data_IF_111965968680
#
_entry.id   IF_111965968680
#
_cell.length_a   1.000
_cell.length_b   1.000
_cell.length_c   1.000
_cell.angle_alpha   90.00
_cell.angle_beta   90.00
_cell.angle_gamma   90.00
#
_symmetry.space_group_name_H-M   'P 1'
#
loop_
_entity.id
_entity.type
_entity.pdbx_description
1 polymer ?
#
# COMPACT_ATOMS: atom_id res chain seq x y z
N UNK A 1 7.79 -62.08 -26.67
CA UNK A 1 8.60 -60.92 -26.14
C UNK A 1 7.62 -59.35 -26.29
N UNK A 2 7.37 -59.88 -27.88
CA UNK A 2 6.77 -58.67 -28.60
C UNK A 2 5.39 -57.44 -27.59
N UNK A 3 4.56 -58.26 -26.66
CA UNK A 3 3.12 -57.99 -26.08
C UNK A 3 3.84 -56.77 -24.65
N UNK A 4 5.17 -57.61 -23.77
CA UNK A 4 5.52 -56.58 -23.20
C UNK A 4 5.81 -55.13 -22.96
N UNK A 5 6.59 -55.11 -24.21
CA UNK A 5 7.11 -53.30 -24.54
C UNK A 5 6.24 -52.90 -25.14
N UNK A 6 5.10 -53.26 -26.08
CA UNK A 6 3.92 -52.45 -26.40
C UNK A 6 2.76 -52.28 -25.16
N UNK A 7 2.81 -53.11 -24.08
CA UNK A 7 2.02 -52.51 -22.81
C UNK A 7 3.19 -51.54 -21.96
N UNK A 8 4.42 -51.68 -21.66
CA UNK A 8 5.39 -50.48 -21.43
C UNK A 8 5.32 -49.52 -21.69
N UNK A 9 5.70 -49.21 -22.87
CA UNK A 9 5.28 -47.83 -24.10
C UNK A 9 3.74 -46.79 -23.57
N UNK A 10 2.78 -48.15 -23.67
CA UNK A 10 1.64 -47.46 -23.57
C UNK A 10 1.36 -46.80 -22.29
N UNK A 11 1.81 -47.53 -21.45
CA UNK A 11 1.58 -47.23 -19.58
C UNK A 11 2.22 -45.96 -19.58
N UNK A 12 3.63 -45.39 -20.17
CA UNK A 12 4.53 -44.48 -20.10
C UNK A 12 3.76 -43.49 -20.82
N UNK A 13 2.94 -43.74 -21.82
CA UNK A 13 2.24 -42.43 -22.59
C UNK A 13 1.11 -42.19 -22.11
N UNK A 14 0.25 -43.41 -21.01
CA UNK A 14 -0.77 -42.67 -20.20
C UNK A 14 -0.25 -41.96 -19.10
N UNK A 15 1.07 -42.10 -18.01
CA UNK A 15 0.91 -41.72 -17.26
C UNK A 15 2.16 -40.07 -17.80
N UNK A 16 1.92 -39.45 -19.01
CA UNK A 16 2.59 -38.32 -19.24
C UNK A 16 1.29 -37.93 -19.70
N UNK A 17 0.27 -38.39 -20.40
CA UNK A 17 -0.98 -37.80 -20.36
C UNK A 17 -1.75 -36.89 -19.48
N UNK A 18 -1.79 -37.95 -18.13
CA UNK A 18 -2.32 -38.01 -16.50
C UNK A 18 -1.87 -36.75 -16.27
N UNK A 19 -0.07 -36.29 -16.45
CA UNK A 19 0.55 -35.64 -16.12
C UNK A 19 0.16 -33.87 -16.39
N UNK A 20 0.35 -33.93 -17.59
CA UNK A 20 -0.41 -33.15 -18.25
C UNK A 20 -1.63 -32.49 -18.34
N UNK A 21 -2.97 -33.50 -17.60
CA UNK A 21 -3.96 -33.14 -17.37
C UNK A 21 -4.07 -32.71 -16.22
N UNK A 22 -3.30 -33.00 -15.24
CA UNK A 22 -3.67 -32.53 -13.63
C UNK A 22 -3.22 -31.08 -13.76
N UNK A 23 -2.58 -30.41 -14.72
CA UNK A 23 -1.83 -29.07 -14.48
C UNK A 23 -3.17 -27.91 -14.50
N UNK A 24 -3.69 -27.57 -13.41
CA UNK A 24 -4.61 -26.28 -12.98
C UNK A 24 -3.34 -25.28 -13.98
N UNK A 25 -3.86 -24.24 -14.69
CA UNK A 25 -2.95 -22.83 -15.10
C UNK A 25 -4.19 -22.02 -14.55
N UNK A 26 -4.41 -21.90 -13.45
CA UNK A 26 -4.86 -20.83 -13.02
C UNK A 26 -4.25 -19.13 -12.92
N UNK A 27 -4.27 -18.51 -14.17
CA UNK A 27 -4.30 -17.42 -14.10
C UNK A 27 -4.80 -16.08 -13.49
N UNK A 28 -4.76 -16.39 -12.02
CA UNK A 28 -5.61 -15.54 -11.50
C UNK A 28 -5.04 -13.94 -11.67
N UNK A 29 -6.11 -13.29 -11.92
CA UNK A 29 -6.19 -11.81 -12.43
C UNK A 29 -6.60 -10.64 -10.98
N UNK A 30 -5.62 -10.24 -10.18
CA UNK A 30 -5.48 -10.03 -9.09
C UNK A 30 -6.06 -8.84 -9.50
N UNK A 31 -7.35 -8.52 -8.92
CA UNK A 31 -8.14 -7.09 -9.42
C UNK A 31 -7.27 -6.21 -8.29
N UNK A 32 -7.24 -4.74 -7.68
CA UNK A 32 -6.67 -3.99 -7.50
C UNK A 32 -7.73 -3.69 -6.32
N UNK A 33 -7.69 -4.06 -5.12
CA UNK A 33 -8.88 -3.45 -4.21
C UNK A 33 -8.92 -2.22 -4.39
N UNK A 34 -10.44 -1.77 -4.28
CA UNK A 34 -10.72 0.04 -4.79
C UNK A 34 -10.35 -0.03 -3.16
N UNK A 35 -9.90 1.33 -3.06
CA UNK A 35 -9.15 2.28 -2.17
C UNK A 35 -10.76 2.77 -1.08
N UNK A 36 -10.51 1.97 0.05
CA UNK A 36 -11.15 1.70 0.84
C UNK A 36 -11.09 3.60 1.92
N UNK A 37 -12.31 4.22 1.07
CA UNK A 37 -12.30 5.88 1.89
C UNK A 37 -13.05 5.59 3.08
N UNK A 38 -12.32 6.52 4.08
CA UNK A 38 -13.09 6.79 5.68
C UNK A 38 -13.30 8.29 5.34
N UNK A 39 -14.30 8.41 6.44
CA UNK A 39 -14.78 9.32 7.14
C UNK A 39 -13.54 9.89 8.46
N UNK A 40 -13.20 11.39 8.28
CA UNK A 40 -12.50 11.65 9.02
C UNK A 40 -13.09 13.05 9.66
N UNK A 41 -13.23 13.08 11.43
CA UNK A 41 -13.44 13.90 11.68
C UNK A 41 -13.30 15.01 12.45
N UNK A 42 -13.19 16.44 11.68
CA UNK A 42 -12.52 17.59 12.36
C UNK A 42 -12.45 18.10 14.00
N UNK A 43 -12.01 18.78 14.69
CA UNK A 43 -12.65 18.97 16.28
C UNK A 43 -13.70 19.80 16.05
N UNK A 44 -14.32 20.12 15.21
CA UNK A 44 -15.23 21.14 15.21
C UNK A 44 -16.36 20.41 14.81
N UNK A 45 -16.51 18.99 14.65
CA UNK A 45 -17.38 18.01 13.63
C UNK A 45 -17.14 18.07 12.28
N UNK A 46 -17.23 18.89 11.78
CA UNK A 46 -16.95 18.95 10.14
C UNK A 46 -16.18 17.62 9.86
N UNK A 47 -16.58 16.82 8.98
CA UNK A 47 -16.40 15.64 8.03
C UNK A 47 -15.63 15.80 7.23
N UNK A 48 -14.37 15.01 6.57
CA UNK A 48 -13.88 15.33 5.37
C UNK A 48 -13.71 13.91 5.18
N UNK A 49 -13.55 13.32 3.60
CA UNK A 49 -13.04 11.79 3.22
C UNK A 49 -11.73 11.87 2.93
N UNK A 50 -11.26 10.55 3.53
CA UNK A 50 -9.63 9.99 2.99
C UNK A 50 -9.50 8.69 3.19
N UNK A 51 -8.21 8.38 2.51
CA UNK A 51 -7.56 7.27 2.56
C UNK A 51 -6.54 6.77 3.04
N UNK A 52 -6.38 5.63 3.42
CA UNK A 52 -4.94 5.33 4.33
C UNK A 52 -4.35 5.21 2.73
N UNK A 53 -2.79 5.07 3.44
CA UNK A 53 -1.74 4.49 2.21
C UNK A 53 -0.74 4.30 2.80
N UNK A 54 0.11 3.52 2.45
CA UNK A 54 1.26 2.67 2.70
C UNK A 54 0.61 1.08 3.19
N UNK A 55 1.95 0.51 4.00
CA UNK A 55 1.87 -0.68 4.54
C UNK A 55 2.32 -0.52 5.99
N UNK A 56 2.65 -1.65 6.73
CA UNK A 56 3.14 -1.65 7.89
C UNK A 56 4.24 -0.75 8.09
N UNK A 57 5.31 -0.11 6.99
CA UNK A 57 6.12 -0.26 7.84
C UNK A 57 6.32 1.74 7.97
N UNK A 58 5.46 1.96 6.89
CA UNK A 58 5.09 3.39 6.52
C UNK A 58 3.94 3.75 5.72
N UNK A 59 2.52 4.41 6.46
CA UNK A 59 1.29 4.75 6.39
C UNK A 59 1.13 5.90 6.99
N UNK A 60 -0.09 6.48 6.32
CA UNK A 60 -0.70 7.91 6.68
C UNK A 60 -2.08 8.06 5.53
N UNK A 61 -2.68 9.10 6.00
CA UNK A 61 -3.69 9.88 5.28
C UNK A 61 -3.79 10.57 4.29
N UNK A 62 -4.85 10.15 3.12
CA UNK A 62 -4.93 11.51 2.40
C UNK A 62 -6.06 11.70 1.84
N UNK A 63 -6.56 12.74 1.23
CA UNK A 63 -7.72 13.66 1.11
C UNK A 63 -7.80 12.64 -0.27
N UNK A 64 -9.13 12.60 -0.88
CA UNK A 64 -9.84 11.91 -2.28
C UNK A 64 -9.15 13.18 -3.24
N UNK A 65 -8.41 14.06 -2.96
CA UNK A 65 -7.89 15.15 -3.73
C UNK A 65 -6.16 14.77 -3.82
N UNK A 66 -5.82 13.62 -3.16
CA UNK A 66 -4.60 13.82 -2.95
C UNK A 66 -3.58 13.69 -2.31
N UNK A 67 -3.94 15.17 -1.41
CA UNK A 67 -3.08 16.12 -0.43
C UNK A 67 -3.00 14.70 1.07
N UNK A 68 -1.84 14.69 1.21
CA UNK A 68 -1.68 13.83 2.22
C UNK A 68 -1.71 14.33 3.55
N UNK A 69 -2.49 14.33 4.42
CA UNK A 69 -2.90 14.79 6.30
C UNK A 69 -2.33 14.39 7.45
N UNK A 70 -2.07 14.80 7.99
CA UNK A 70 -1.63 15.03 9.48
C UNK A 70 -2.28 15.44 10.79
N UNK A 71 -2.92 14.36 11.54
CA UNK A 71 -3.55 15.55 12.78
C UNK A 71 -2.58 15.99 13.54
N UNK A 72 -2.54 17.19 13.73
CA UNK A 72 -1.50 18.43 14.12
C UNK A 72 -2.38 18.80 15.94
N UNK A 73 -1.43 17.94 16.91
CA UNK A 73 -2.10 17.97 18.35
C UNK A 73 -1.86 19.88 18.85
N UNK A 74 -1.24 20.50 18.18
CA UNK A 74 -1.08 21.71 18.87
C UNK A 74 -2.20 22.86 18.32
N UNK A 75 -2.29 22.77 17.01
CA UNK A 75 -3.95 23.30 16.76
C UNK A 75 -5.67 22.02 16.13
N UNK A 76 -5.10 21.12 17.04
CA UNK A 76 -6.02 19.94 17.32
C UNK A 76 -6.88 20.15 16.24
N UNK A 77 -6.21 19.97 14.97
CA UNK A 77 -6.71 19.76 13.71
C UNK A 77 -6.48 18.54 12.78
N UNK A 78 -6.87 18.17 11.70
CA UNK A 78 -6.36 17.46 10.66
C UNK A 78 -6.12 18.51 9.68
N UNK A 79 -4.61 18.52 9.43
CA UNK A 79 -3.97 20.07 8.68
C UNK A 79 -3.31 19.05 7.12
N UNK A 80 -3.41 20.14 6.41
CA UNK A 80 -2.16 19.27 5.06
C UNK A 80 -0.92 19.43 5.12
N UNK A 81 0.09 18.39 5.27
CA UNK A 81 1.05 17.81 4.99
C UNK A 81 2.21 18.32 3.93
N UNK A 82 3.49 18.76 5.07
CA UNK A 82 4.39 19.52 4.40
C UNK A 82 5.56 18.60 4.47
N UNK A 83 6.49 18.88 3.65
CA UNK A 83 7.81 18.64 4.42
C UNK A 83 8.80 19.06 5.11
N UNK A 84 9.44 18.86 6.11
CA UNK A 84 10.71 19.11 6.88
C UNK A 84 12.04 19.35 6.04
N UNK A 85 12.39 19.75 6.87
CA UNK A 85 14.18 19.84 6.35
C UNK A 85 15.06 18.42 6.28
N UNK A 86 14.34 16.92 6.43
CA UNK A 86 14.68 16.05 6.69
C UNK A 86 14.14 14.85 5.70
N UNK A 87 12.49 15.82 4.75
CA UNK A 87 11.77 15.21 4.19
C UNK A 87 10.52 14.04 4.98
N UNK A 88 10.41 14.03 6.15
CA UNK A 88 9.20 13.95 6.97
C UNK A 88 8.62 14.34 6.85
N UNK A 89 7.01 14.07 6.99
CA UNK A 89 5.43 14.69 6.45
C UNK A 89 4.93 15.48 7.88
N UNK A 90 5.04 16.51 7.85
CA UNK A 90 4.75 17.40 8.82
C UNK A 90 3.61 18.54 8.77
N UNK A 91 2.76 19.06 9.67
CA UNK A 91 2.13 19.73 9.51
C UNK A 91 1.99 21.39 9.04
N UNK A 92 1.26 21.54 8.12
CA UNK A 92 1.44 23.26 7.73
C UNK A 92 0.58 23.90 7.92
N UNK A 93 -0.10 23.50 9.32
CA UNK A 93 -1.17 24.39 10.14
C UNK A 93 -2.39 25.10 9.60
N UNK A 94 -2.49 24.39 8.32
CA UNK A 94 -4.03 24.59 7.65
C UNK A 94 -4.58 23.52 7.70
N UNK A 95 -5.57 24.02 7.93
CA UNK A 95 -7.03 23.07 8.15
C UNK A 95 -7.53 22.36 6.92
N UNK A 96 -7.68 21.20 6.96
CA UNK A 96 -8.48 20.17 5.60
C UNK A 96 -9.75 20.86 5.68
N UNK A 97 -10.20 21.34 4.38
CA UNK A 97 -11.48 21.81 4.23
C UNK A 97 -12.22 23.43 5.20
N UNK A 98 -10.92 24.06 5.37
CA UNK A 98 -11.47 25.05 5.62
C UNK A 98 -10.27 26.09 5.19
N UNK A 99 -9.11 25.58 4.99
CA UNK A 99 -8.09 26.64 4.42
C UNK A 99 -7.18 26.26 3.27
N UNK A 100 -6.83 27.36 2.05
CA UNK A 100 -6.45 27.11 1.18
C UNK A 100 -5.18 25.78 1.35
N UNK A 101 -4.54 25.47 -0.03
CA UNK A 101 -3.79 24.41 0.24
C UNK A 101 -2.00 25.32 0.46
N UNK A 102 -1.69 24.90 1.29
CA UNK A 102 -0.37 25.85 1.49
C UNK A 102 0.45 25.69 0.62
N UNK A 103 1.79 26.68 0.52
CA UNK A 103 2.74 26.15 -0.41
C UNK A 103 3.38 25.14 -0.02
N UNK A 104 4.23 24.39 -0.70
CA UNK A 104 4.90 23.08 -0.67
C UNK A 104 3.58 21.69 -0.42
N UNK A 105 2.72 22.02 -0.53
CA UNK A 105 1.94 20.79 -0.58
C UNK A 105 1.72 20.18 -2.39
N UNK A 106 2.11 19.03 -2.30
CA UNK A 106 1.41 18.39 -3.54
C UNK A 106 0.42 17.28 -3.27
N UNK A 107 0.04 16.92 -4.26
CA UNK A 107 -0.68 15.47 -3.99
C UNK A 107 0.29 14.37 -4.10
N UNK A 108 0.08 13.12 -3.06
CA UNK A 108 0.69 12.10 -2.81
C UNK A 108 2.32 11.93 -2.40
N UNK A 109 2.22 13.12 -1.70
CA UNK A 109 3.54 13.24 -0.44
C UNK A 109 3.58 12.22 0.14
N UNK A 110 5.07 11.40 0.32
CA UNK A 110 5.25 10.54 1.43
C UNK A 110 6.85 11.20 1.82
N UNK A 111 6.76 9.97 2.85
CA UNK A 111 8.39 10.60 3.60
C UNK A 111 9.80 10.61 2.38
N UNK A 112 10.61 11.32 2.42
CA UNK A 112 11.25 11.56 1.51
C UNK A 112 13.08 11.66 2.19
N UNK A 113 13.76 11.66 1.68
CA UNK A 113 15.65 11.89 2.05
C UNK A 113 15.35 10.95 3.69
N UNK A 114 16.19 11.65 4.37
CA UNK A 114 16.44 10.65 5.51
C UNK A 114 15.39 10.64 6.06
N UNK A 115 14.10 10.54 6.05
CA UNK A 115 13.17 10.29 6.45
C UNK A 115 12.42 9.07 5.68
N UNK A 116 12.70 8.85 4.82
CA UNK A 116 12.68 7.53 4.19
C UNK A 116 13.84 6.43 3.85
N UNK A 117 14.92 6.73 4.26
CA UNK A 117 16.20 5.79 4.97
C UNK A 117 16.04 5.10 6.32
N UNK A 118 15.11 6.18 7.04
CA UNK A 118 15.34 5.47 8.68
C UNK A 118 13.98 4.53 8.54
N UNK A 119 13.32 4.99 7.70
CA UNK A 119 11.93 3.58 7.66
C UNK A 119 12.39 2.71 6.80
N UNK A 120 13.23 2.12 6.10
CA UNK A 120 13.77 1.39 4.95
C UNK A 120 14.77 0.53 5.83
N UNK A 121 15.52 1.58 6.87
CA UNK A 121 16.29 0.63 8.08
C UNK A 121 15.86 -0.25 8.75
N UNK A 122 14.29 0.62 9.59
CA UNK A 122 13.82 -0.11 10.86
C UNK A 122 13.25 -0.99 10.25
N UNK A 123 12.64 -1.43 9.07
CA UNK A 123 11.93 -2.51 8.28
C UNK A 123 12.69 -3.58 8.12
N UNK A 124 13.61 -3.68 7.71
CA UNK A 124 15.30 -4.41 7.81
C UNK A 124 15.34 -5.38 9.07
N UNK A 125 14.99 -5.00 9.91
CA UNK A 125 15.38 -4.90 11.34
C UNK A 125 14.67 -6.29 11.91
N UNK A 126 13.23 -5.59 11.31
CA UNK A 126 11.98 -6.43 12.12
C UNK A 126 12.17 -7.76 11.38
N UNK A 127 12.87 -7.89 10.47
CA UNK A 127 12.65 -9.59 9.92
C UNK A 127 13.55 -10.48 10.44
N UNK A 128 14.45 -9.83 11.26
CA UNK A 128 15.64 -10.96 11.71
C UNK A 128 15.22 -11.68 13.01
N UNK A 129 13.54 -11.08 13.85
CA UNK A 129 13.09 -11.59 15.00
C UNK A 129 11.39 -12.66 14.90
N UNK A 130 11.43 -12.95 13.79
CA UNK A 130 10.51 -13.81 13.20
C UNK A 130 10.73 -15.14 13.39
#
# INVERSE_FOLDING_TARGET
MLQKTKNMCLSFFIMVAFAWFVLPYKVGYAIPAAPFIHTLTQPDGTDFKAKQWGDESCHGWETEDGYTVVFDESVNCWTYAIHDTTGELISSSRTVGKDDLPTGCFPHMRPTGQASLNILGSSGNSMERG
#
